data_IF_098257938961
#
_entry.id   IF_098257938961
#
_cell.length_a   1.000
_cell.length_b   1.000
_cell.length_c   1.000
_cell.angle_alpha   90.00
_cell.angle_beta   90.00
_cell.angle_gamma   90.00
#
_symmetry.space_group_name_H-M   'P 1'
#
loop_
_entity.id
_entity.type
_entity.pdbx_description
1 polymer ?
#
# COMPACT_ATOMS: atom_id res chain seq x y z
N UNK A 1 -13.37 -10.39 5.92
CA UNK A 1 -12.60 -9.28 7.32
C UNK A 1 -13.47 -7.80 6.53
N UNK A 2 -14.72 -7.59 7.82
CA UNK A 2 -15.28 -6.66 7.30
C UNK A 2 -14.09 -5.31 7.80
N UNK A 3 -13.80 -5.00 7.06
CA UNK A 3 -12.72 -3.74 7.28
C UNK A 3 -13.39 -2.40 6.97
N UNK A 4 -14.04 -1.78 8.11
CA UNK A 4 -14.97 -0.84 8.00
C UNK A 4 -13.52 0.28 7.53
N UNK A 5 -13.58 0.58 6.30
CA UNK A 5 -12.51 1.82 5.85
C UNK A 5 -12.75 3.66 6.17
N UNK A 6 -13.61 3.70 6.96
CA UNK A 6 -13.85 4.77 7.62
C UNK A 6 -13.40 4.73 9.12
N UNK A 7 -12.36 5.42 9.21
CA UNK A 7 -12.09 5.33 10.90
C UNK A 7 -10.83 7.10 11.36
N UNK A 8 -10.99 7.63 11.81
CA UNK A 8 -10.06 8.57 12.53
C UNK A 8 -8.89 8.05 13.15
N UNK A 9 -7.79 8.72 12.61
CA UNK A 9 -6.59 8.39 13.56
C UNK A 9 -5.72 10.15 14.08
N UNK A 10 -5.07 9.95 14.92
CA UNK A 10 -4.47 10.99 16.11
C UNK A 10 -3.01 10.76 15.36
N UNK A 11 -2.61 11.81 14.84
CA UNK A 11 -0.89 11.48 14.74
C UNK A 11 -0.42 13.08 14.83
N UNK A 12 0.37 13.31 15.84
CA UNK A 12 0.83 14.69 16.70
C UNK A 12 0.22 15.86 16.60
N UNK A 13 -1.15 15.31 17.43
CA UNK A 13 -2.25 16.34 17.81
C UNK A 13 -2.81 16.45 16.18
N UNK A 14 -2.66 15.82 15.58
CA UNK A 14 -3.53 16.53 14.27
C UNK A 14 -4.75 15.05 14.17
N UNK A 15 -5.75 15.17 14.27
CA UNK A 15 -7.08 14.47 13.38
C UNK A 15 -7.15 14.47 11.92
N UNK A 16 -6.92 13.01 11.22
CA UNK A 16 -7.32 12.85 10.23
C UNK A 16 -7.86 11.68 10.24
N UNK A 17 -9.23 12.47 9.10
CA UNK A 17 -10.41 10.74 8.73
C UNK A 17 -10.03 10.49 7.71
N UNK A 18 -9.94 8.65 7.55
CA UNK A 18 -10.20 8.01 6.44
C UNK A 18 -11.05 8.24 5.86
N UNK A 19 -11.73 8.55 4.90
CA UNK A 19 -12.71 7.76 4.06
C UNK A 19 -12.33 6.78 3.00
N UNK A 20 -12.98 5.90 2.57
CA UNK A 20 -12.63 4.35 1.36
C UNK A 20 -12.53 5.98 -0.34
N UNK A 21 -10.75 5.36 -0.75
CA UNK A 21 -10.81 5.68 -2.06
C UNK A 21 -11.67 4.76 -3.15
N UNK A 22 -11.87 5.52 -4.11
CA UNK A 22 -12.33 4.06 -5.19
C UNK A 22 -11.11 3.27 -5.89
N UNK A 23 -10.34 3.78 -5.51
CA UNK A 23 -9.21 2.86 -5.72
C UNK A 23 -8.82 1.73 -4.62
N UNK A 24 -8.93 1.97 -3.59
CA UNK A 24 -9.42 1.01 -2.58
C UNK A 24 -10.46 0.06 -2.37
N UNK A 25 -11.44 0.84 -2.63
CA UNK A 25 -12.97 -0.07 -2.72
C UNK A 25 -12.60 -0.84 -3.64
N UNK A 26 -11.91 -0.46 -5.06
CA UNK A 26 -11.78 -1.58 -6.18
C UNK A 26 -10.93 -2.82 -6.28
N UNK A 27 -9.61 -2.42 -5.50
CA UNK A 27 -8.92 -3.28 -5.02
C UNK A 27 -8.83 -4.34 -3.98
N UNK A 28 -10.23 -3.79 -3.27
CA UNK A 28 -10.66 -4.93 -2.22
C UNK A 28 -11.44 -5.47 -2.67
N UNK A 29 -12.84 -4.99 -3.98
CA UNK A 29 -13.73 -5.70 -4.57
C UNK A 29 -12.69 -6.80 -5.16
N UNK A 30 -11.68 -6.50 -6.34
CA UNK A 30 -10.91 -7.23 -6.88
C UNK A 30 -10.08 -8.64 -6.03
N UNK A 31 -9.96 -8.17 -4.91
CA UNK A 31 -9.13 -8.85 -4.17
C UNK A 31 -9.91 -10.26 -3.30
N UNK A 32 -10.74 -9.60 -2.82
CA UNK A 32 -11.77 -10.15 -2.06
C UNK A 32 -13.36 -10.66 -2.69
N UNK A 33 -13.70 -9.63 -3.50
CA UNK A 33 -14.87 -9.81 -4.57
C UNK A 33 -15.56 -11.13 -4.87
N UNK A 34 -13.94 -11.71 -5.47
CA UNK A 34 -14.04 -12.71 -6.39
C UNK A 34 -13.95 -14.28 -5.53
N UNK A 35 -13.56 -13.87 -3.74
CA UNK A 35 -13.15 -15.08 -3.02
C UNK A 35 -11.70 -14.90 -2.85
N UNK A 36 -11.76 -16.21 -2.24
CA UNK A 36 -10.06 -16.45 -1.70
C UNK A 36 -9.05 -16.91 -3.30
N UNK A 37 -9.55 -17.15 -4.02
CA UNK A 37 -8.93 -17.71 -5.40
C UNK A 37 -8.02 -16.33 -6.00
N UNK A 38 -8.92 -14.95 -6.22
CA UNK A 38 -8.26 -13.64 -6.54
C UNK A 38 -7.35 -13.05 -5.26
N UNK A 39 -7.55 -13.37 -4.55
CA UNK A 39 -6.32 -12.77 -3.59
C UNK A 39 -5.24 -13.81 -3.29
N UNK A 40 -5.34 -14.99 -3.72
CA UNK A 40 -4.12 -16.11 -3.86
C UNK A 40 -3.29 -15.76 -4.89
N UNK A 41 -4.03 -15.44 -5.75
CA UNK A 41 -3.25 -14.80 -7.43
C UNK A 41 -2.58 -13.67 -7.39
N UNK A 42 -3.42 -12.80 -6.76
CA UNK A 42 -2.43 -11.40 -6.19
C UNK A 42 -1.52 -11.31 -5.74
N UNK A 43 -1.25 -12.45 -4.38
CA UNK A 43 -0.65 -12.52 -3.41
C UNK A 43 0.54 -13.51 -4.23
N UNK A 44 0.56 -14.26 -5.03
CA UNK A 44 1.26 -15.14 -5.83
C UNK A 44 2.15 -14.31 -6.46
N UNK A 45 1.59 -13.38 -7.53
CA UNK A 45 2.86 -12.63 -8.33
C UNK A 45 3.43 -11.95 -7.56
N UNK A 46 2.64 -11.11 -6.61
CA UNK A 46 3.41 -10.20 -5.41
C UNK A 46 4.73 -11.02 -4.68
N UNK A 47 4.55 -12.35 -4.36
CA UNK A 47 5.51 -13.27 -3.61
C UNK A 47 6.68 -13.32 -4.10
N UNK A 48 6.42 -13.86 -5.76
CA UNK A 48 7.57 -14.25 -6.93
C UNK A 48 8.45 -13.04 -7.12
N UNK A 49 7.68 -11.27 -6.92
CA UNK A 49 8.81 -10.32 -7.45
C UNK A 49 9.50 -10.14 -5.69
N UNK A 50 8.92 -10.42 -4.70
CA UNK A 50 9.26 -9.87 -3.38
C UNK A 50 10.96 -11.49 -3.12
N UNK A 51 10.50 -12.45 -3.92
CA UNK A 51 11.63 -13.58 -4.08
C UNK A 51 12.80 -12.86 -4.64
N UNK A 52 12.58 -12.37 -5.92
CA UNK A 52 13.80 -11.98 -6.65
C UNK A 52 14.06 -10.89 -6.43
N UNK A 53 13.57 -9.92 -5.66
CA UNK A 53 13.99 -8.78 -4.53
C UNK A 53 15.20 -9.02 -3.75
N UNK A 54 14.60 -10.03 -3.00
CA UNK A 54 15.45 -10.47 -1.98
C UNK A 54 16.55 -10.96 -2.09
N UNK A 55 17.76 -10.71 -1.27
CA UNK A 55 19.33 -10.65 -1.18
C UNK A 55 19.12 -12.20 -0.69
N UNK A 56 20.17 -12.91 -1.31
CA UNK A 56 20.27 -14.33 -1.33
C UNK A 56 20.94 -15.10 0.31
N UNK A 57 21.15 -14.44 1.24
CA UNK A 57 21.08 -14.39 2.56
C UNK A 57 19.59 -13.90 3.41
N UNK A 58 18.62 -13.22 2.40
CA UNK A 58 17.62 -12.55 3.05
C UNK A 58 16.20 -13.45 3.42
N UNK A 59 15.45 -12.87 3.78
CA UNK A 59 14.56 -13.38 4.67
C UNK A 59 12.99 -12.60 4.63
N UNK A 60 11.91 -13.54 4.27
CA UNK A 60 10.91 -12.99 4.59
C UNK A 60 10.01 -13.55 5.93
N UNK A 61 8.87 -12.52 6.22
CA UNK A 61 8.01 -12.56 7.51
C UNK A 61 6.87 -12.29 6.48
N UNK A 62 6.14 -13.43 6.65
CA UNK A 62 4.81 -13.08 6.21
C UNK A 62 3.84 -12.99 7.31
N UNK A 63 3.24 -12.24 7.69
CA UNK A 63 1.90 -12.32 8.63
C UNK A 63 0.83 -12.72 7.86
N UNK A 64 -0.42 -13.26 9.08
CA UNK A 64 -1.70 -13.85 8.15
C UNK A 64 -2.52 -13.75 9.49
N UNK A 65 -3.75 -14.12 9.10
CA UNK A 65 -4.84 -14.33 10.33
C UNK A 65 -5.30 -16.40 9.90
N UNK A 66 -5.89 -16.50 10.88
CA UNK A 66 -6.20 -18.48 10.62
C UNK A 66 -6.85 -18.58 9.27
N UNK A 67 -7.49 -17.49 8.78
CA UNK A 67 -8.21 -17.90 7.49
C UNK A 67 -7.63 -18.55 6.47
N UNK A 68 -6.53 -17.71 6.15
CA UNK A 68 -5.79 -17.78 5.12
C UNK A 68 -3.75 -18.41 5.32
N UNK A 69 -3.90 -18.48 6.33
CA UNK A 69 -2.44 -18.80 6.58
C UNK A 69 -2.14 -20.11 6.14
N UNK A 70 -3.01 -21.19 5.71
CA UNK A 70 -2.32 -22.59 4.88
C UNK A 70 -2.48 -22.46 3.63
N UNK A 71 -3.18 -21.76 2.89
CA UNK A 71 -3.09 -21.28 1.50
C UNK A 71 -1.50 -20.28 1.48
N UNK A 72 -1.12 -19.25 1.90
CA UNK A 72 -0.16 -18.71 1.76
C UNK A 72 0.87 -19.65 2.31
N UNK A 73 1.11 -20.52 3.24
CA UNK A 73 1.69 -21.42 3.01
C UNK A 73 2.26 -22.55 2.34
N UNK A 74 1.17 -22.75 1.05
CA UNK A 74 1.20 -23.70 0.31
C UNK A 74 1.94 -22.41 -1.55
N UNK A 75 1.36 -21.15 -1.25
CA UNK A 75 2.06 -20.42 -2.33
C UNK A 75 3.35 -20.37 -2.01
N UNK A 76 3.57 -19.85 -0.58
CA UNK A 76 5.75 -20.05 -0.24
C UNK A 76 6.14 -20.83 -0.35
N UNK A 77 5.79 -22.08 -0.12
CA UNK A 77 6.37 -23.66 -0.42
C UNK A 77 6.53 -23.44 -2.06
N UNK A 78 6.03 -22.89 -2.74
CA UNK A 78 5.33 -22.75 -4.38
C UNK A 78 6.91 -21.80 -4.67
N UNK A 79 6.96 -20.84 -3.57
CA UNK A 79 8.06 -19.30 -4.50
C UNK A 79 9.42 -19.95 -3.96
N UNK A 80 9.12 -20.18 -2.45
CA UNK A 80 10.47 -19.83 -1.55
C UNK A 80 11.08 -21.60 -1.48
N UNK A 81 11.00 -22.67 -2.21
CA UNK A 81 10.74 -24.09 -1.97
C UNK A 81 10.68 -24.40 -0.57
N UNK A 82 9.78 -25.22 -0.21
CA UNK A 82 9.78 -26.51 1.03
C UNK A 82 10.76 -26.32 1.94
N UNK A 83 12.29 -26.30 1.41
CA UNK A 83 13.35 -26.76 2.06
C UNK A 83 13.80 -25.31 2.61
N UNK A 84 13.08 -24.16 2.55
CA UNK A 84 13.54 -22.54 2.54
C UNK A 84 12.84 -21.99 4.14
N UNK A 85 11.86 -23.03 4.48
CA UNK A 85 10.99 -23.00 5.57
C UNK A 85 11.31 -23.00 6.57
N UNK A 86 11.88 -21.84 7.81
CA UNK A 86 12.41 -22.01 8.89
C UNK A 86 11.60 -22.08 9.85
N UNK A 87 10.49 -21.55 10.14
CA UNK A 87 9.00 -21.45 10.87
C UNK A 87 8.20 -20.90 10.98
N UNK A 88 6.63 -21.34 11.84
CA UNK A 88 5.64 -20.80 11.70
C UNK A 88 5.49 -20.32 13.09
N UNK A 89 5.21 -18.97 13.11
CA UNK A 89 5.31 -18.39 14.39
C UNK A 89 3.82 -18.23 14.80
N UNK A 90 3.46 -18.55 15.75
CA UNK A 90 2.38 -18.43 16.73
C UNK A 90 2.23 -16.96 17.27
N UNK A 91 1.80 -15.84 17.00
CA UNK A 91 1.75 -14.19 17.75
C UNK A 91 0.70 -14.19 18.41
N UNK A 92 0.71 -14.84 19.82
CA UNK A 92 -0.36 -15.37 20.36
C UNK A 92 -0.56 -13.75 21.51
N UNK A 93 -2.32 -12.81 21.78
CA UNK A 93 -2.59 -12.08 22.21
C UNK A 93 -3.60 -12.14 23.30
N UNK A 94 -3.17 -11.56 24.59
CA UNK A 94 -4.00 -11.92 25.61
C UNK A 94 -5.21 -10.98 25.88
N UNK A 95 -6.26 -11.46 26.53
CA UNK A 95 -7.54 -10.50 26.92
C UNK A 95 -8.53 -11.33 26.65
N UNK A 96 -9.85 -10.71 27.58
CA UNK A 96 -10.86 -11.35 27.75
C UNK A 96 -11.67 -11.72 26.30
N UNK A 97 -12.85 -12.69 26.61
CA UNK A 97 -13.47 -12.93 25.25
C UNK A 97 -14.80 -13.21 25.79
N UNK A 98 -15.98 -12.76 25.05
CA UNK A 98 -16.85 -13.30 25.43
C UNK A 98 -17.84 -14.55 24.41
N UNK A 99 -16.53 -16.00 23.78
CA UNK A 99 -17.06 -15.98 23.24
C UNK A 99 -17.38 -17.86 23.99
N UNK A 100 -18.62 -18.26 23.82
CA UNK A 100 -19.37 -19.20 24.42
C UNK A 100 -19.60 -20.54 24.06
N UNK A 101 -19.46 -20.90 22.70
CA UNK A 101 -19.44 -22.25 22.28
C UNK A 101 -17.99 -22.92 21.60
N UNK A 102 -16.69 -22.25 21.33
CA UNK A 102 -15.56 -22.09 20.72
C UNK A 102 -14.37 -21.66 21.92
N UNK A 103 -13.68 -22.42 21.34
CA UNK A 103 -12.17 -21.64 22.00
C UNK A 103 -11.85 -20.19 21.58
N UNK A 104 -11.04 -18.69 22.17
CA UNK A 104 -10.95 -17.71 22.04
C UNK A 104 -9.71 -17.65 20.76
N UNK A 105 -9.70 -17.27 19.41
CA UNK A 105 -8.76 -17.12 18.14
C UNK A 105 -8.07 -15.85 19.10
N UNK A 106 -6.81 -16.88 19.66
CA UNK A 106 -5.92 -14.87 20.07
C UNK A 106 -4.46 -15.32 19.34
N UNK A 107 -4.42 -15.49 18.01
CA UNK A 107 -3.37 -15.55 17.92
C UNK A 107 -3.36 -15.70 16.44
N UNK A 108 -2.20 -14.81 15.62
CA UNK A 108 -1.93 -14.83 14.26
C UNK A 108 -0.86 -15.37 13.52
N UNK A 109 -0.94 -15.63 12.53
CA UNK A 109 0.33 -16.85 12.66
C UNK A 109 1.58 -15.86 11.62
N UNK A 110 2.94 -16.25 11.42
CA UNK A 110 3.76 -15.37 11.08
C UNK A 110 4.43 -16.54 10.18
N UNK A 111 4.48 -16.82 9.08
CA UNK A 111 5.36 -17.56 8.28
C UNK A 111 6.48 -16.88 7.68
N UNK A 112 7.70 -17.64 8.32
CA UNK A 112 9.34 -17.57 8.16
C UNK A 112 9.79 -18.18 6.86
N UNK A 113 10.67 -17.90 6.54
CA UNK A 113 11.35 -18.41 5.09
C UNK A 113 12.82 -17.65 4.72
N UNK A 114 13.79 -18.13 4.31
CA UNK A 114 14.63 -17.52 3.95
C UNK A 114 14.74 -17.84 2.06
N UNK A 115 15.51 -17.16 1.73
CA UNK A 115 16.09 -17.05 0.05
C UNK A 115 16.78 -18.45 -0.27
N UNK A 116 18.02 -18.69 0.84
CA UNK A 116 18.38 -19.89 0.34
C UNK A 116 19.00 -20.55 1.58
N UNK A 117 19.74 -21.54 2.08
CA UNK A 117 20.36 -22.24 3.33
C UNK A 117 20.83 -21.37 4.15
N UNK A 118 21.83 -20.28 3.53
CA UNK A 118 22.67 -19.06 3.79
C UNK A 118 21.98 -18.01 4.38
N UNK A 119 20.83 -17.69 5.45
CA UNK A 119 19.99 -16.80 6.03
C UNK A 119 21.08 -16.00 7.20
N UNK A 120 20.86 -14.58 7.86
CA UNK A 120 20.87 -14.07 8.69
C UNK A 120 19.94 -14.29 9.70
N UNK A 121 20.47 -14.72 11.25
CA UNK A 121 19.68 -15.19 12.35
C UNK A 121 20.56 -14.66 13.17
N UNK A 122 20.45 -13.52 14.06
CA UNK A 122 21.04 -12.95 15.32
C UNK A 122 20.13 -13.23 16.15
N UNK A 123 20.58 -14.69 17.10
CA UNK A 123 19.95 -14.97 17.86
C UNK A 123 19.96 -14.35 19.37
N UNK A 124 21.16 -13.66 19.36
CA UNK A 124 21.85 -13.02 20.39
C UNK A 124 21.39 -11.93 20.67
N UNK A 125 20.43 -11.17 19.77
CA UNK A 125 19.82 -10.12 19.73
C UNK A 125 18.38 -9.60 20.26
N UNK A 126 17.91 -11.21 20.10
CA UNK A 126 16.40 -11.15 20.30
C UNK A 126 16.04 -12.24 21.32
N UNK A 127 16.89 -12.46 22.50
CA UNK A 127 16.95 -13.10 23.72
C UNK A 127 15.99 -12.67 24.72
N UNK A 128 15.52 -13.15 25.08
CA UNK A 128 14.41 -13.04 25.96
C UNK A 128 14.46 -13.92 27.48
N UNK A 129 14.45 -13.00 28.81
CA UNK A 129 14.54 -13.67 29.85
C UNK A 129 14.03 -14.92 30.75
N UNK A 130 14.59 -15.60 31.18
CA UNK A 130 14.26 -17.24 31.59
C UNK A 130 12.85 -16.91 32.13
N UNK A 131 12.13 -18.19 31.94
CA UNK A 131 10.51 -18.02 33.01
C UNK A 131 11.33 -18.46 34.32
N UNK A 132 10.74 -17.19 34.92
CA UNK A 132 10.97 -18.01 37.03
C UNK A 132 10.82 -19.27 37.49
N UNK A 133 12.04 -19.60 38.05
CA UNK A 133 12.44 -20.94 38.27
C UNK A 133 13.07 -21.75 37.29
N UNK A 134 13.46 -21.39 35.86
CA UNK A 134 14.08 -22.12 35.03
C UNK A 134 15.38 -21.97 35.20
N UNK A 135 15.77 -21.01 35.94
CA UNK A 135 17.79 -20.83 36.60
C UNK A 135 17.74 -22.03 37.82
N UNK A 136 16.64 -21.93 38.63
CA UNK A 136 16.84 -22.76 39.75
C UNK A 136 16.70 -24.10 39.10
N UNK A 137 16.23 -24.47 38.09
CA UNK A 137 15.96 -26.04 37.93
C UNK A 137 17.08 -26.49 36.74
N UNK A 138 17.93 -25.57 36.21
CA UNK A 138 18.99 -25.65 35.40
C UNK A 138 20.27 -25.48 36.38
N UNK A 139 20.55 -25.12 37.45
CA UNK A 139 21.30 -25.53 38.75
C UNK A 139 20.95 -26.82 39.50
N UNK A 140 19.88 -27.29 39.32
CA UNK A 140 19.38 -28.35 40.07
C UNK A 140 20.35 -30.04 39.15
N UNK A 141 20.82 -30.56 39.60
CA UNK A 141 21.36 -32.02 39.02
C UNK A 141 20.06 -32.68 38.99
N UNK A 142 19.05 -32.70 37.95
CA UNK A 142 17.83 -33.68 38.43
C UNK A 142 18.16 -34.75 37.75
N UNK A 143 18.04 -35.76 38.67
CA UNK A 143 18.30 -36.98 38.18
C UNK A 143 16.76 -37.93 37.90
N UNK A 144 17.11 -37.64 36.53
CA UNK A 144 15.61 -38.54 35.69
C UNK A 144 15.03 -39.59 36.29
N UNK A 145 13.94 -39.38 36.89
CA UNK A 145 13.39 -41.07 36.79
C UNK A 145 13.36 -41.74 35.86
N UNK A 146 14.79 -42.83 36.11
CA UNK A 146 15.18 -43.66 34.40
C UNK A 146 16.67 -43.64 34.43
N UNK A 147 17.38 -42.87 35.61
CA UNK A 147 18.87 -43.04 35.66
C UNK A 147 19.78 -42.33 34.38
N UNK A 148 18.70 -41.63 33.85
CA UNK A 148 19.67 -40.60 32.58
C UNK A 148 20.20 -39.73 33.88
N UNK A 149 22.09 -39.20 33.61
CA UNK A 149 22.00 -38.36 34.07
C UNK A 149 22.25 -37.09 32.65
N UNK A 150 21.14 -36.12 32.66
CA UNK A 150 21.11 -35.30 32.16
C UNK A 150 22.53 -34.15 32.80
N UNK A 151 23.43 -34.15 31.94
CA UNK A 151 24.21 -32.80 31.64
C UNK A 151 24.15 -31.43 32.32
N UNK A 152 24.45 -30.53 33.25
CA UNK A 152 23.78 -29.35 33.46
C UNK A 152 24.14 -28.48 32.10
N UNK A 153 22.68 -28.06 31.28
CA UNK A 153 23.10 -27.21 30.85
C UNK A 153 23.46 -26.03 31.22
N UNK A 154 24.35 -25.59 30.43
CA UNK A 154 25.28 -24.02 30.53
C UNK A 154 23.94 -22.73 30.20
N UNK A 155 23.42 -22.27 30.81
CA UNK A 155 22.28 -21.40 30.54
C UNK A 155 22.94 -20.21 30.22
N UNK A 156 22.54 -19.08 28.93
CA UNK A 156 23.48 -17.79 28.43
C UNK A 156 22.86 -16.96 29.34
N UNK A 157 24.02 -16.11 30.37
CA UNK A 157 23.65 -14.90 30.83
C UNK A 157 22.60 -14.47 30.29
N UNK A 158 22.29 -13.56 29.36
CA UNK A 158 21.52 -13.24 28.39
C UNK A 158 20.12 -13.61 28.22
N UNK A 159 19.55 -14.66 28.46
CA UNK A 159 18.33 -15.05 28.24
C UNK A 159 18.53 -16.59 27.68
N UNK A 160 17.14 -16.62 26.81
CA UNK A 160 17.20 -17.77 26.16
C UNK A 160 16.22 -16.91 24.74
N UNK A 161 17.04 -17.59 23.56
CA UNK A 161 16.32 -17.84 22.08
C UNK A 161 15.06 -17.78 22.32
N UNK A 162 13.91 -16.55 21.95
CA UNK A 162 12.64 -16.93 21.93
C UNK A 162 11.90 -18.04 21.50
N UNK A 163 10.83 -18.90 21.56
CA UNK A 163 10.04 -20.10 21.11
C UNK A 163 9.17 -19.75 19.89
N UNK A 164 8.40 -20.34 19.04
CA UNK A 164 8.04 -20.25 18.05
C UNK A 164 6.20 -19.57 18.20
N UNK A 165 6.06 -19.56 19.55
CA UNK A 165 4.81 -19.16 19.73
C UNK A 165 5.18 -18.36 20.84
N UNK A 166 4.71 -16.88 20.53
CA UNK A 166 5.52 -15.34 21.50
C UNK A 166 4.04 -15.13 22.16
N UNK A 167 4.00 -15.18 23.15
CA UNK A 167 3.30 -14.33 24.22
C UNK A 167 3.66 -13.02 25.29
N UNK A 168 5.02 -12.56 24.54
CA UNK A 168 5.84 -12.05 25.46
C UNK A 168 5.24 -9.93 24.94
N UNK A 169 4.53 -10.50 23.73
CA UNK A 169 4.64 -9.21 22.62
C UNK A 169 3.47 -9.26 22.06
N UNK A 170 2.40 -8.02 22.75
CA UNK A 170 0.95 -7.47 22.62
C UNK A 170 1.11 -6.30 21.59
N UNK A 171 -0.40 -6.20 20.96
CA UNK A 171 -0.58 -5.74 20.00
C UNK A 171 -0.44 -3.98 20.27
N UNK A 172 -0.07 -3.01 19.55
CA UNK A 172 0.06 -1.56 19.42
C UNK A 172 -1.09 -1.04 20.76
N UNK A 173 -2.42 -1.45 20.91
CA UNK A 173 -2.96 -0.67 21.56
C UNK A 173 -2.65 -1.38 23.29
N UNK A 174 -2.19 -2.10 23.53
CA UNK A 174 -1.32 -2.18 24.66
C UNK A 174 -0.08 -1.32 25.04
N UNK A 175 0.41 -0.33 24.51
CA UNK A 175 1.38 0.19 24.62
C UNK A 175 1.32 1.49 24.82
N UNK A 176 1.55 2.24 25.69
CA UNK A 176 1.35 3.94 25.88
C UNK A 176 1.58 4.80 24.77
N UNK A 177 1.45 5.25 23.69
CA UNK A 177 1.65 6.36 22.93
C UNK A 177 1.85 5.90 21.55
N UNK A 178 2.32 4.49 21.16
CA UNK A 178 2.25 3.53 20.27
C UNK A 178 0.73 4.00 19.29
N UNK A 179 -0.26 3.34 19.88
CA UNK A 179 -1.63 3.26 18.99
C UNK A 179 -1.90 4.79 18.04
N UNK A 180 -1.80 4.92 16.68
CA UNK A 180 -2.01 5.50 15.86
C UNK A 180 -3.62 5.56 15.67
N UNK A 181 -4.22 4.60 16.46
CA UNK A 181 -5.56 4.49 15.75
C UNK A 181 -5.92 3.79 14.51
N UNK A 182 -4.57 3.21 13.75
CA UNK A 182 -4.48 2.84 11.99
C UNK A 182 -5.33 1.28 12.51
N UNK A 183 -5.87 1.19 11.74
CA UNK A 183 -6.55 -0.40 12.02
C UNK A 183 -5.63 -1.30 11.53
N UNK A 184 -5.31 -2.83 12.28
CA UNK A 184 -4.24 -3.46 11.82
C UNK A 184 -2.82 -3.15 11.84
N UNK A 185 -2.94 -2.10 12.88
CA UNK A 185 -1.02 -1.50 13.15
C UNK A 185 -0.68 -2.53 13.86
N UNK A 186 0.61 -2.85 13.85
CA UNK A 186 1.55 -4.12 14.27
C UNK A 186 2.35 -3.23 15.34
N UNK A 187 2.89 -3.62 16.62
CA UNK A 187 3.06 -3.76 17.57
C UNK A 187 4.56 -2.76 17.22
N UNK A 188 5.56 -2.17 17.78
CA UNK A 188 7.05 -1.60 17.55
C UNK A 188 8.00 -2.44 17.96
N UNK A 189 7.63 -3.77 19.00
CA UNK A 189 8.35 -4.62 19.68
C UNK A 189 8.33 -5.26 18.48
N UNK A 190 7.17 -5.74 18.17
CA UNK A 190 6.95 -7.35 17.28
C UNK A 190 8.01 -7.00 15.67
N UNK A 191 8.04 -5.61 15.08
CA UNK A 191 8.84 -5.67 14.52
C UNK A 191 10.49 -5.71 14.39
N UNK A 192 10.74 -5.20 15.67
CA UNK A 192 12.21 -4.95 16.25
C UNK A 192 12.22 -6.09 16.67
N UNK A 193 11.83 -7.11 17.03
CA UNK A 193 12.08 -9.12 17.45
C UNK A 193 12.68 -9.01 15.81
N UNK A 194 11.57 -9.25 14.54
CA UNK A 194 11.65 -9.26 13.27
C UNK A 194 13.32 -9.02 13.05
N UNK A 195 13.10 -7.70 12.98
CA UNK A 195 14.60 -6.96 12.01
C UNK A 195 15.45 -7.19 12.71
N UNK A 196 15.55 -7.13 13.90
CA UNK A 196 16.79 -7.53 14.61
C UNK A 196 17.22 -9.02 14.63
N UNK A 197 16.04 -9.69 14.30
CA UNK A 197 16.31 -11.31 14.35
C UNK A 197 17.26 -11.66 12.88
N UNK A 198 16.68 -10.48 11.65
CA UNK A 198 17.08 -10.73 10.21
C UNK A 198 17.48 -10.09 9.28
N UNK A 199 18.54 -9.26 10.51
CA UNK A 199 19.20 -7.78 9.38
C UNK A 199 20.02 -7.57 10.19
N UNK A 200 21.17 -6.62 9.68
CA UNK A 200 21.72 -6.19 10.55
C UNK A 200 21.73 -4.41 10.54
N UNK A 201 22.28 -3.59 11.06
CA UNK A 201 22.41 -2.41 10.65
C UNK A 201 23.00 -2.29 10.04
N UNK A 202 22.56 -1.07 8.80
CA UNK A 202 23.21 -0.39 7.44
C UNK A 202 22.34 -1.90 6.61
N UNK A 203 21.02 -3.00 6.90
CA UNK A 203 20.93 -3.96 5.77
C UNK A 203 19.66 -2.92 5.11
N UNK A 204 19.08 -3.10 4.31
CA UNK A 204 17.80 -2.91 3.56
C UNK A 204 16.79 -3.54 4.19
N UNK A 205 15.71 -3.21 4.68
CA UNK A 205 14.31 -3.98 5.18
C UNK A 205 13.18 -2.96 4.04
N UNK A 206 12.15 -3.89 3.67
CA UNK A 206 11.01 -4.05 2.52
C UNK A 206 9.85 -4.14 3.61
N UNK A 207 9.00 -3.24 3.34
CA UNK A 207 7.53 -3.93 3.37
C UNK A 207 6.54 -2.72 2.59
N UNK A 208 5.78 -4.04 1.90
CA UNK A 208 5.33 -3.40 0.99
C UNK A 208 3.93 -3.74 0.82
N UNK A 209 3.20 -3.66 2.23
CA UNK A 209 2.01 -3.78 2.50
C UNK A 209 1.91 -2.77 4.09
N UNK A 210 2.80 -1.45 4.18
CA UNK A 210 3.70 -0.95 5.07
C UNK A 210 2.15 -0.24 5.86
N UNK A 211 0.91 0.19 5.50
CA UNK A 211 -0.16 0.64 6.46
C UNK A 211 0.12 2.00 6.96
N UNK A 212 0.23 1.69 8.46
CA UNK A 212 0.74 2.80 9.75
C UNK A 212 2.65 2.41 9.45
N UNK A 213 2.85 1.82 8.40
CA UNK A 213 4.30 2.25 8.66
C UNK A 213 5.45 2.13 9.87
N UNK A 214 4.75 0.51 10.59
CA UNK A 214 5.63 0.36 11.80
C UNK A 214 7.22 -0.52 11.32
N UNK A 215 6.55 -0.97 10.24
CA UNK A 215 7.97 -1.74 9.76
C UNK A 215 9.30 -0.53 9.32
N UNK A 216 9.13 0.41 8.80
CA UNK A 216 9.76 1.45 8.38
C UNK A 216 10.33 2.30 9.64
N UNK A 217 9.58 3.20 10.68
CA UNK A 217 9.69 3.11 11.81
C UNK A 217 10.41 2.61 12.50
N UNK A 218 10.25 1.10 12.68
CA UNK A 218 11.76 0.58 13.55
C UNK A 218 12.69 0.22 12.92
N UNK A 219 12.46 0.46 11.56
CA UNK A 219 14.15 -0.29 11.27
C UNK A 219 14.63 1.35 11.03
N UNK A 220 14.24 2.44 10.67
CA UNK A 220 14.87 3.38 10.62
C UNK A 220 15.57 4.05 12.47
N UNK A 221 14.54 3.46 13.34
CA UNK A 221 14.94 3.81 14.61
C UNK A 221 16.36 2.48 15.21
N UNK A 222 16.22 1.18 14.52
CA UNK A 222 17.46 0.52 14.64
C UNK A 222 18.56 0.60 13.57
N UNK A 223 18.71 1.79 12.59
CA UNK A 223 19.96 2.42 11.41
C UNK A 223 19.88 1.25 10.53
N UNK A 224 18.58 0.09 10.72
CA UNK A 224 18.53 -0.05 8.94
C UNK A 224 17.99 0.63 7.81
N UNK A 225 18.10 0.76 6.69
CA UNK A 225 17.79 1.14 5.77
C UNK A 225 16.40 0.71 4.82
N UNK A 226 15.52 1.75 4.55
CA UNK A 226 14.32 0.65 4.32
C UNK A 226 13.50 1.21 3.27
N UNK A 227 12.66 0.91 2.35
CA UNK A 227 11.76 0.41 1.08
C UNK A 227 10.37 0.42 2.23
N UNK A 228 9.01 1.34 2.05
CA UNK A 228 8.26 1.00 2.42
C UNK A 228 6.92 1.14 1.16
N UNK A 229 5.91 0.72 0.97
CA UNK A 229 5.01 0.71 -0.14
C UNK A 229 3.44 0.29 0.49
N UNK A 230 2.61 0.98 -0.01
CA UNK A 230 1.50 0.70 0.28
C UNK A 230 0.33 1.59 -0.92
N UNK A 231 -0.99 0.92 -1.15
CA UNK A 231 -1.80 1.44 -2.56
C UNK A 231 -2.30 2.56 -1.46
N UNK A 232 -2.63 2.47 -0.22
CA UNK A 232 -3.56 3.42 0.02
C UNK A 232 -2.58 5.24 -0.06
N UNK A 233 -2.87 5.91 0.00
CA UNK A 233 -2.76 7.30 0.34
C UNK A 233 -2.47 7.70 1.59
N UNK A 234 -3.73 7.50 1.96
CA UNK A 234 -4.10 7.42 3.70
C UNK A 234 -2.66 6.27 4.41
N UNK A 235 -2.41 5.59 3.98
CA UNK A 235 -1.14 4.92 4.90
C UNK A 235 -0.13 5.35 4.72
N UNK A 236 0.47 6.01 3.23
CA UNK A 236 1.40 6.93 3.11
C UNK A 236 1.98 7.79 3.91
N UNK A 237 0.31 8.62 3.93
CA UNK A 237 0.37 9.96 4.37
C UNK A 237 0.56 9.58 6.26
N UNK A 238 -0.07 8.31 6.68
CA UNK A 238 0.31 7.90 7.86
C UNK A 238 1.78 7.11 8.15
N UNK A 239 2.13 6.70 7.87
CA UNK A 239 3.94 6.56 7.48
C UNK A 239 4.61 7.58 7.63
N UNK A 240 4.50 8.70 6.88
CA UNK A 240 5.12 9.85 6.52
C UNK A 240 5.00 10.73 8.06
N UNK A 241 3.78 10.31 8.52
CA UNK A 241 4.08 11.23 9.95
C UNK A 241 4.33 10.76 10.79
N UNK A 242 4.60 9.48 10.77
CA UNK A 242 5.38 8.79 11.78
C UNK A 242 6.85 8.27 11.64
N UNK A 243 7.36 8.32 10.45
CA UNK A 243 9.07 8.66 10.32
C UNK A 243 9.56 10.22 10.48
N UNK A 244 8.39 11.35 10.00
CA UNK A 244 8.73 12.46 10.88
C UNK A 244 9.02 12.95 12.13
N UNK A 245 7.99 11.76 12.71
CA UNK A 245 8.15 12.18 14.42
C UNK A 245 9.40 11.10 14.48
N UNK A 246 10.01 10.02 14.59
CA UNK A 246 10.88 9.42 14.72
C UNK A 246 12.17 10.03 14.51
N UNK A 247 12.31 10.53 13.07
CA UNK A 247 13.25 11.30 12.79
C UNK A 247 13.96 12.48 13.90
N UNK A 248 12.78 13.31 14.17
CA UNK A 248 12.83 14.61 15.33
C UNK A 248 13.51 13.97 16.57
N UNK A 249 12.48 12.60 16.81
CA UNK A 249 13.19 11.93 18.50
C UNK A 249 14.65 11.53 18.04
N UNK A 250 15.20 10.82 16.98
CA UNK A 250 16.54 10.51 16.83
C UNK A 250 17.44 11.78 17.11
N UNK A 251 16.74 12.71 16.14
CA UNK A 251 17.68 14.54 16.23
C UNK A 251 17.93 14.48 17.79
N UNK A 252 16.32 14.46 18.71
CA UNK A 252 16.80 14.98 19.93
C UNK A 252 17.48 14.29 21.36
N UNK A 253 17.92 12.85 20.41
CA UNK A 253 18.63 12.23 21.03
C UNK A 253 20.10 11.98 20.40
N UNK A 254 20.44 13.06 19.68
CA UNK A 254 21.47 13.04 19.33
C UNK A 254 22.34 12.00 18.14
N UNK A 255 21.37 11.26 18.04
CA UNK A 255 21.34 10.33 16.69
C UNK A 255 21.38 10.92 15.22
N UNK A 256 21.85 10.46 14.48
CA UNK A 256 21.44 10.73 12.92
C UNK A 256 20.68 10.15 12.39
N UNK A 257 19.91 10.63 11.38
CA UNK A 257 18.85 10.12 10.39
C UNK A 257 19.03 10.68 9.03
N UNK A 258 18.14 9.65 8.28
CA UNK A 258 17.96 9.75 6.51
C UNK A 258 17.06 10.39 6.03
N UNK A 259 17.62 11.13 5.03
CA UNK A 259 16.53 11.80 4.35
C UNK A 259 15.75 10.98 3.75
N UNK A 260 14.30 10.74 3.63
CA UNK A 260 13.72 9.97 2.48
C UNK A 260 12.55 11.08 1.64
N UNK A 261 12.15 10.26 0.57
CA UNK A 261 11.11 10.62 -0.38
C UNK A 261 10.07 9.53 -0.63
N UNK A 262 9.12 10.68 -1.00
CA UNK A 262 7.69 9.86 -1.42
C UNK A 262 7.42 9.76 -2.52
N UNK A 263 7.61 8.26 -3.47
CA UNK A 263 7.65 8.49 -4.92
C UNK A 263 5.98 7.65 -4.92
N UNK A 264 5.63 8.42 -6.29
CA UNK A 264 4.30 7.97 -6.62
C UNK A 264 4.46 7.69 -8.07
N UNK A 265 3.99 6.06 -8.29
CA UNK A 265 4.20 6.03 -9.68
C UNK A 265 3.13 6.75 -10.67
N UNK A 266 2.08 7.38 -10.16
CA UNK A 266 1.98 8.28 -10.96
C UNK A 266 0.43 7.58 -12.43
N UNK A 267 0.81 7.08 -12.80
CA UNK A 267 0.19 5.91 -13.93
C UNK A 267 -0.58 4.91 -13.09
N UNK A 268 -0.35 4.63 -11.80
CA UNK A 268 -1.17 3.23 -10.95
C UNK A 268 -2.24 3.28 -11.46
N UNK A 269 -3.23 4.88 -10.78
CA UNK A 269 -4.41 4.87 -10.73
C UNK A 269 -4.90 4.77 -12.14
N UNK A 270 -4.40 5.20 -13.01
CA UNK A 270 -4.97 4.95 -14.70
C UNK A 270 -4.63 3.33 -15.07
N UNK A 271 -3.42 3.16 -14.58
CA UNK A 271 -3.36 1.38 -15.32
C UNK A 271 -4.55 0.53 -14.03
N UNK A 272 -5.26 0.74 -13.02
CA UNK A 272 -5.95 -0.24 -12.69
C UNK A 272 -7.29 0.05 -13.88
N UNK A 273 -7.31 0.93 -14.49
CA UNK A 273 -8.67 0.85 -15.32
C UNK A 273 -8.21 0.28 -16.51
N UNK A 274 -6.78 0.46 -16.80
CA UNK A 274 -6.34 -0.70 -17.98
C UNK A 274 -6.41 -2.69 -18.01
N UNK A 275 -5.78 -2.81 -16.84
CA UNK A 275 -5.05 -4.14 -16.55
C UNK A 275 -6.32 -5.10 -16.65
N UNK A 276 -7.51 -4.56 -17.18
CA UNK A 276 -8.76 -6.03 -17.65
C UNK A 276 -9.12 -5.58 -18.91
N UNK A 277 -8.49 -5.41 -20.06
CA UNK A 277 -8.40 -5.15 -21.43
C UNK A 277 -8.84 -6.44 -22.00
N UNK A 278 -8.67 -7.87 -21.51
CA UNK A 278 -8.45 -8.88 -22.47
C UNK A 278 -10.25 -9.50 -21.88
N UNK A 279 -11.51 -9.32 -21.12
CA UNK A 279 -12.20 -10.69 -20.69
C UNK A 279 -13.35 -9.40 -21.24
N UNK A 280 -13.69 -8.73 -22.21
CA UNK A 280 -15.17 -8.26 -22.50
C UNK A 280 -16.11 -7.21 -21.21
N UNK A 281 -15.16 -6.91 -20.55
CA UNK A 281 -15.07 -5.58 -19.41
C UNK A 281 -14.45 -4.40 -20.03
N UNK A 282 -14.46 -4.28 -20.97
CA UNK A 282 -13.59 -3.38 -21.67
C UNK A 282 -14.59 -2.22 -21.68
N UNK A 283 -15.85 -2.32 -22.09
CA UNK A 283 -16.89 -1.25 -22.11
C UNK A 283 -17.26 -0.82 -20.84
N UNK A 284 -17.29 -1.57 -19.96
CA UNK A 284 -18.21 -1.52 -18.48
C UNK A 284 -17.05 -0.35 -17.94
N UNK A 285 -15.47 -1.16 -17.91
CA UNK A 285 -14.96 -0.31 -17.26
C UNK A 285 -14.40 1.79 -17.97
N UNK A 286 -14.77 1.42 -19.52
CA UNK A 286 -14.53 3.06 -19.62
C UNK A 286 -15.56 3.87 -19.56
N UNK A 287 -16.84 3.37 -19.30
CA UNK A 287 -18.02 3.96 -19.17
C UNK A 287 -17.65 4.70 -17.41
N UNK A 288 -17.28 3.43 -16.36
CA UNK A 288 -17.11 3.84 -15.17
C UNK A 288 -16.41 4.93 -14.85
N UNK A 289 -14.81 5.06 -16.01
CA UNK A 289 -13.62 5.80 -16.24
C UNK A 289 -14.16 7.39 -16.38
N UNK A 290 -15.20 7.20 -17.31
CA UNK A 290 -15.70 8.40 -17.96
C UNK A 290 -16.45 9.22 -16.91
N UNK A 291 -17.24 8.46 -16.25
CA UNK A 291 -18.42 8.88 -15.22
C UNK A 291 -17.62 9.29 -14.01
N UNK A 292 -16.30 8.43 -13.55
CA UNK A 292 -15.62 9.31 -12.30
C UNK A 292 -15.18 10.60 -12.81
N UNK A 293 -14.78 11.05 -13.96
CA UNK A 293 -14.04 11.96 -14.47
C UNK A 293 -15.27 13.41 -14.75
N UNK A 294 -16.17 13.04 -15.37
CA UNK A 294 -17.26 13.77 -15.26
C UNK A 294 -17.96 14.21 -13.62
N UNK A 295 -18.15 13.11 -13.10
CA UNK A 295 -18.40 13.87 -11.70
C UNK A 295 -17.15 14.79 -11.09
N UNK A 296 -16.28 14.31 -11.25
CA UNK A 296 -15.12 15.23 -10.77
C UNK A 296 -15.21 16.70 -11.55
N UNK A 297 -15.49 16.50 -12.82
CA UNK A 297 -15.20 17.76 -13.34
C UNK A 297 -16.92 18.37 -13.27
N UNK A 298 -17.65 17.66 -12.88
CA UNK A 298 -19.42 18.40 -12.04
C UNK A 298 -19.57 18.60 -13.83
N UNK A 299 -20.08 18.09 -14.82
CA UNK A 299 -20.83 17.53 -15.77
C UNK A 299 -21.53 16.34 -15.86
N UNK A 300 -22.70 17.08 -16.43
CA UNK A 300 -23.77 15.98 -16.62
C UNK A 300 -23.85 14.76 -17.71
N UNK A 301 -23.93 13.71 -18.08
CA UNK A 301 -23.46 12.49 -18.37
C UNK A 301 -24.62 13.05 -19.73
N UNK A 302 -24.10 12.49 -20.96
CA UNK A 302 -25.12 12.72 -22.01
C UNK A 302 -24.64 11.39 -23.27
N UNK A 303 -25.96 10.69 -23.51
CA UNK A 303 -26.08 9.81 -23.92
C UNK A 303 -25.98 10.12 -26.09
N UNK A 304 -25.81 9.38 -26.73
CA UNK A 304 -26.45 9.48 -28.39
C UNK A 304 -24.86 10.23 -29.29
N UNK A 305 -23.68 10.10 -28.33
CA UNK A 305 -22.63 11.18 -29.01
C UNK A 305 -21.62 10.11 -29.06
N UNK A 306 -20.62 10.16 -30.14
CA UNK A 306 -19.38 9.13 -30.13
C UNK A 306 -18.00 9.45 -29.76
N UNK A 307 -18.02 11.21 -29.46
CA UNK A 307 -17.06 11.30 -29.10
C UNK A 307 -17.62 12.43 -27.90
N UNK A 308 -18.67 12.85 -27.61
CA UNK A 308 -18.95 13.58 -26.55
C UNK A 308 -19.73 13.12 -25.45
N UNK A 309 -19.43 12.98 -24.12
CA UNK A 309 -19.10 12.39 -23.02
C UNK A 309 -20.49 13.46 -21.94
N UNK A 310 -20.44 14.23 -21.78
CA UNK A 310 -21.20 14.80 -20.31
C UNK A 310 -21.25 16.34 -21.60
N UNK A 311 -22.20 17.25 -20.42
CA UNK A 311 -22.54 18.45 -20.71
C UNK A 311 -22.08 19.73 -19.08
N UNK A 312 -21.51 20.77 -19.28
CA UNK A 312 -21.11 21.24 -18.16
C UNK A 312 -21.83 22.91 -18.35
N UNK A 313 -22.33 24.01 -17.79
CA UNK A 313 -22.98 25.30 -18.34
C UNK A 313 -22.86 25.37 -19.50
N UNK A 314 -23.78 24.20 -20.74
CA UNK A 314 -23.80 24.81 -21.85
C UNK A 314 -22.88 24.49 -22.72
N UNK A 315 -21.59 23.63 -22.47
CA UNK A 315 -20.53 23.27 -23.13
C UNK A 315 -20.54 21.73 -23.20
N UNK A 316 -20.46 21.67 -24.05
CA UNK A 316 -19.88 19.85 -24.20
C UNK A 316 -18.41 19.66 -23.72
N UNK A 317 -18.37 18.08 -23.17
CA UNK A 317 -17.32 17.42 -22.40
C UNK A 317 -17.16 16.32 -23.21
N UNK A 318 -15.81 16.10 -23.73
CA UNK A 318 -15.09 15.24 -24.22
C UNK A 318 -14.21 14.38 -23.04
N UNK A 319 -14.38 13.61 -22.76
CA UNK A 319 -13.17 12.78 -21.32
C UNK A 319 -12.29 12.49 -22.67
N UNK A 320 -11.29 12.47 -22.58
CA UNK A 320 -9.87 11.82 -23.33
C UNK A 320 -9.41 10.72 -22.71
N UNK A 321 -8.75 10.11 -23.83
CA UNK A 321 -8.14 8.50 -22.94
C UNK A 321 -7.49 8.36 -21.83
N UNK A 322 -7.54 7.13 -21.55
CA UNK A 322 -6.72 6.91 -20.20
C UNK A 322 -5.10 6.79 -19.96
N UNK A 323 -4.75 6.43 -21.02
CA UNK A 323 -3.76 5.62 -21.16
C UNK A 323 -2.63 6.11 -22.26
N UNK A 324 -2.97 6.96 -23.76
CA UNK A 324 -2.80 7.83 -24.57
C UNK A 324 -2.77 9.21 -24.57
N UNK A 325 -2.23 10.05 -25.34
CA UNK A 325 -2.14 11.46 -25.25
C UNK A 325 -3.66 11.68 -25.87
N UNK A 326 -4.74 12.59 -25.87
CA UNK A 326 -5.45 13.27 -26.80
C UNK A 326 -4.68 13.77 -27.79
N UNK A 327 -5.19 13.20 -29.37
CA UNK A 327 -3.84 13.51 -30.26
C UNK A 327 -4.63 14.82 -30.86
N UNK A 328 -4.18 15.03 -32.16
CA UNK A 328 -4.70 16.11 -33.33
C UNK A 328 -5.76 15.54 -34.25
N UNK A 329 -5.70 14.65 -34.85
CA UNK A 329 -7.30 13.35 -35.09
C UNK A 329 -8.27 13.15 -34.12
N UNK A 330 -7.73 13.37 -33.06
CA UNK A 330 -9.24 12.85 -32.02
C UNK A 330 -9.83 14.45 -32.40
N UNK A 331 -9.09 15.66 -31.83
CA UNK A 331 -9.51 16.99 -31.71
C UNK A 331 -10.36 17.65 -33.42
N UNK A 332 -9.89 16.82 -34.14
CA UNK A 332 -10.63 16.74 -35.83
C UNK A 332 -12.10 15.95 -35.44
N UNK A 333 -12.08 14.88 -34.84
CA UNK A 333 -13.74 13.97 -34.73
C UNK A 333 -14.33 15.01 -33.88
N UNK A 334 -13.63 15.49 -32.86
CA UNK A 334 -14.25 16.31 -31.54
C UNK A 334 -14.99 17.17 -32.99
N UNK A 335 -14.37 18.03 -33.43
CA UNK A 335 -14.66 19.04 -34.24
C UNK A 335 -15.78 19.01 -35.31
N UNK A 336 -15.28 17.94 -36.04
CA UNK A 336 -16.59 17.27 -36.96
C UNK A 336 -18.11 17.12 -36.36
N UNK A 337 -18.00 16.14 -34.92
CA UNK A 337 -19.32 15.98 -34.58
C UNK A 337 -20.15 17.31 -34.24
N UNK A 338 -19.15 17.97 -33.38
CA UNK A 338 -19.46 19.46 -33.00
C UNK A 338 -20.61 20.57 -34.37
N UNK A 339 -19.70 20.28 -35.42
CA UNK A 339 -19.96 20.96 -36.66
C UNK A 339 -21.35 20.13 -37.01
N UNK A 340 -22.10 19.16 -37.15
CA UNK A 340 -22.86 18.06 -37.19
C UNK A 340 -23.79 18.33 -36.47
N UNK A 341 -23.76 19.09 -35.12
CA UNK A 341 -24.67 19.17 -34.41
C UNK A 341 -24.34 20.65 -34.43
N UNK A 342 -23.89 21.29 -35.00
CA UNK A 342 -24.44 22.59 -34.45
C UNK A 342 -24.24 23.01 -33.12
N UNK A 343 -22.88 22.06 -32.52
CA UNK A 343 -22.36 22.79 -31.23
C UNK A 343 -21.07 23.50 -31.25
N UNK A 344 -20.94 24.99 -30.52
CA UNK A 344 -19.80 25.67 -30.77
C UNK A 344 -19.43 25.95 -29.31
N UNK A 345 -18.84 24.98 -28.69
CA UNK A 345 -18.11 25.24 -27.47
C UNK A 345 -18.22 23.75 -27.12
N UNK A 346 -16.94 23.38 -26.62
CA UNK A 346 -16.46 21.96 -26.22
C UNK A 346 -15.11 21.94 -25.17
N UNK A 347 -15.10 21.20 -24.19
CA UNK A 347 -14.36 21.21 -23.17
C UNK A 347 -13.68 20.01 -23.49
N UNK A 348 -12.21 19.85 -23.87
CA UNK A 348 -11.57 18.25 -24.09
C UNK A 348 -11.01 18.08 -22.60
N UNK A 349 -11.22 16.98 -22.08
CA UNK A 349 -10.08 16.91 -20.39
C UNK A 349 -9.26 15.83 -20.90
N UNK A 350 -8.03 15.59 -20.56
CA UNK A 350 -7.08 14.63 -21.05
C UNK A 350 -6.00 14.99 -20.15
N UNK A 351 -4.89 13.37 -19.31
CA UNK A 351 -4.16 13.56 -18.60
C UNK A 351 -2.97 14.08 -19.32
N UNK A 352 -3.10 13.77 -20.49
CA UNK A 352 -2.23 13.85 -21.66
C UNK A 352 -2.04 14.74 -23.08
N UNK A 353 -1.97 15.85 -23.52
CA UNK A 353 -2.02 16.23 -24.94
C UNK A 353 -0.63 16.12 -25.79
N UNK A 354 -0.96 15.75 -27.14
CA UNK A 354 -0.08 15.56 -27.69
C UNK A 354 0.59 16.78 -28.44
N UNK A 355 2.10 16.55 -28.75
CA UNK A 355 2.78 18.16 -28.51
C UNK A 355 2.16 19.14 -29.63
N UNK A 356 2.01 18.72 -30.46
CA UNK A 356 1.60 18.47 -32.23
C UNK A 356 -0.03 20.24 -31.68
N UNK A 357 -0.54 19.94 -31.10
CA UNK A 357 -1.70 20.68 -30.52
C UNK A 357 -1.38 22.32 -30.46
N UNK A 358 -1.20 22.86 -31.00
CA UNK A 358 -0.64 24.43 -31.05
C UNK A 358 -1.52 25.50 -31.23
N UNK A 359 -1.40 26.70 -30.37
CA UNK A 359 -2.47 27.67 -30.16
C UNK A 359 -3.13 28.42 -31.55
N UNK A 360 -1.95 27.72 -33.21
CA UNK A 360 -2.54 28.17 -34.14
C UNK A 360 -3.63 27.05 -34.54
N UNK A 361 -3.45 25.86 -33.86
CA UNK A 361 -4.47 24.73 -34.51
C UNK A 361 -5.84 25.14 -33.61
N UNK A 362 -5.56 25.07 -32.52
CA UNK A 362 -6.93 25.41 -31.68
C UNK A 362 -7.54 26.86 -32.02
N UNK A 363 -6.87 27.86 -32.51
CA UNK A 363 -7.44 28.42 -32.94
C UNK A 363 -8.42 29.02 -34.70
N UNK A 364 -7.58 27.83 -35.28
CA UNK A 364 -8.48 27.68 -36.67
C UNK A 364 -9.33 26.95 -36.53
N UNK A 365 -9.98 26.14 -35.60
CA UNK A 365 -10.87 25.73 -34.92
C UNK A 365 -11.98 26.08 -34.41
N UNK A 366 -11.57 27.13 -33.96
CA UNK A 366 -12.44 28.34 -33.38
C UNK A 366 -12.83 29.56 -34.12
N UNK A 367 -12.47 29.70 -35.46
CA UNK A 367 -12.45 30.51 -36.60
C UNK A 367 -13.43 29.92 -37.49
N UNK A 368 -13.35 27.82 -37.72
CA UNK A 368 -14.34 27.49 -38.21
C UNK A 368 -15.47 27.12 -37.67
N UNK A 369 -15.66 27.85 -36.11
CA UNK A 369 -17.05 28.01 -35.41
C UNK A 369 -17.53 27.03 -34.35
N UNK A 370 -15.87 26.42 -33.77
CA UNK A 370 -16.19 25.80 -32.66
C UNK A 370 -14.85 25.69 -32.11
N UNK A 371 -15.34 26.80 -30.36
CA UNK A 371 -14.67 26.63 -29.31
C UNK A 371 -14.24 25.70 -28.95
N UNK A 372 -12.77 25.02 -28.80
CA UNK A 372 -12.22 24.24 -28.16
C UNK A 372 -11.55 24.31 -26.65
N UNK A 373 -11.57 23.95 -25.50
CA UNK A 373 -10.79 24.28 -24.66
C UNK A 373 -9.63 22.79 -24.29
N UNK A 374 -8.64 22.64 -23.84
CA UNK A 374 -8.21 21.24 -23.35
C UNK A 374 -8.26 21.64 -21.95
N UNK A 375 -8.33 21.01 -21.21
CA UNK A 375 -8.10 21.28 -19.55
C UNK A 375 -6.97 19.63 -19.17
N UNK A 376 -6.30 19.54 -18.59
CA UNK A 376 -5.76 18.65 -17.28
C UNK A 376 -6.90 17.84 -16.33
N UNK A 377 -6.76 17.29 -16.90
CA UNK A 377 -6.92 15.85 -15.50
C UNK A 377 -6.09 16.35 -14.72
N UNK A 378 -6.97 16.69 -13.25
CA UNK A 378 -6.00 16.50 -12.22
C UNK A 378 -6.02 14.99 -11.62
N UNK A 379 -4.35 14.76 -11.08
CA UNK A 379 -4.71 13.19 -10.61
C UNK A 379 -5.30 13.00 -9.58
N UNK A 380 -5.91 14.11 -8.40
CA UNK A 380 -6.69 14.26 -7.46
C UNK A 380 -8.15 13.70 -7.82
N UNK A 381 -8.56 13.61 -9.20
CA UNK A 381 -9.63 13.04 -9.51
C UNK A 381 -9.85 11.30 -8.97
N UNK A 382 -9.04 10.90 -8.43
CA UNK A 382 -8.83 8.95 -8.09
C UNK A 382 -9.24 9.38 -6.56
N UNK A 383 -9.11 10.71 -5.69
CA UNK A 383 -9.37 10.88 -4.41
C UNK A 383 -10.62 11.31 -4.31
N UNK A 384 -11.39 10.24 -4.14
CA UNK A 384 -13.23 10.83 -3.79
C UNK A 384 -13.24 12.07 -2.56
N UNK A 385 -12.71 12.12 -1.71
CA UNK A 385 -12.12 13.39 -0.70
C UNK A 385 -11.92 15.00 -1.71
N UNK A 386 -10.46 14.30 -2.53
CA UNK A 386 -10.61 15.55 -2.68
C UNK A 386 -11.62 16.32 -4.41
N UNK A 387 -12.15 14.95 -4.51
CA UNK A 387 -13.21 15.92 -5.80
C UNK A 387 -14.40 16.48 -4.84
N UNK A 388 -14.92 15.87 -3.73
CA UNK A 388 -16.30 16.01 -3.03
C UNK A 388 -15.63 17.61 -2.11
N UNK A 389 -14.71 17.78 -1.73
CA UNK A 389 -14.46 18.50 -1.21
C UNK A 389 -13.63 20.14 -2.26
N UNK A 390 -13.81 19.91 -3.72
CA UNK A 390 -13.89 20.85 -4.76
C UNK A 390 -12.27 21.11 -5.03
N UNK A 391 -11.15 20.05 -4.53
CA UNK A 391 -9.80 20.17 -4.37
C UNK A 391 -9.08 19.73 -5.57
N UNK A 392 -9.80 18.67 -7.13
CA UNK A 392 -9.98 18.78 -7.94
C UNK A 392 -9.66 19.70 -8.91
N UNK A 393 -8.88 20.22 -9.07
CA UNK A 393 -8.96 21.66 -10.12
C UNK A 393 -8.50 21.10 -11.64
N UNK A 394 -9.05 21.02 -12.28
CA UNK A 394 -8.54 21.11 -13.78
C UNK A 394 -8.46 22.46 -14.48
N UNK A 395 -7.35 22.17 -15.13
CA UNK A 395 -6.28 23.59 -15.42
C UNK A 395 -6.63 23.65 -16.95
N UNK A 396 -6.34 24.65 -17.53
CA UNK A 396 -6.85 25.11 -19.08
C UNK A 396 -5.09 24.84 -19.52
N UNK A 397 -4.79 23.87 -20.41
CA UNK A 397 -3.74 24.06 -20.88
C UNK A 397 -2.81 25.07 -21.53
N UNK A 398 -1.58 25.74 -20.83
CA UNK A 398 -1.39 26.79 -20.49
C UNK A 398 -0.11 26.29 -22.15
N UNK A 399 -0.04 27.43 -22.76
CA UNK A 399 1.21 27.45 -23.70
C UNK A 399 2.34 28.40 -23.74
N UNK A 400 3.71 27.76 -23.88
CA UNK A 400 4.56 29.08 -24.14
C UNK A 400 4.88 29.88 -25.00
N UNK A 401 4.04 30.72 -24.83
CA UNK A 401 5.06 32.21 -26.30
C UNK A 401 5.82 32.76 -26.20
N UNK A 402 7.29 31.70 -26.26
CA UNK A 402 8.50 32.60 -26.18
C UNK A 402 8.81 33.77 -27.77
N UNK A 403 8.15 34.58 -27.05
CA UNK A 403 9.01 36.21 -28.01
C UNK A 403 10.16 36.21 -28.00
N UNK A 404 10.88 35.74 -28.92
CA UNK A 404 12.23 36.01 -29.29
C UNK A 404 12.19 37.44 -29.08
N UNK A 405 12.82 38.33 -28.37
CA UNK A 405 13.48 39.86 -28.30
C UNK A 405 14.87 39.49 -29.44
N UNK A 406 14.56 40.02 -30.45
CA UNK A 406 15.70 40.36 -31.40
C UNK A 406 16.16 41.47 -30.98
#
# INVERSE_FOLDING_TARGET
>A
VGADFGFEIEIGGEKAEKRQSIIEEIAYRDTWGKGISSYLSMMYERLKLMHSLLAVDGSIYLHCDWRVSYYLRFLLDDVFNVNNFINEIAWCTTGASRVEKNYPRKHDTILYYSKTDKYTFNKDDIRIPYAEGSLDRANRNVIGTGGMNFESIELNENGKVPEDFWLDIQRAARYPGENVGYPTQKSEKLLERIIKASSNEGDLVADFFCGSGTTAAVAEKLGRKWIAADLGRFAIHTTRKRLIGVQRELQKNGKDFRAFEILNLGKYERQFFMDDLTNGKRKAKEDLYVDLILEAYKAKRIDGHSTLHGQKAGRFVHVGPLDVPVTQSRLVDIFEECRKNLYTQVDVLGFEFEMGLTPQFIQELKEKGVAITLKYIPKDVFDKRAVEKGQAKFYDVAYLNTKEKI
#
